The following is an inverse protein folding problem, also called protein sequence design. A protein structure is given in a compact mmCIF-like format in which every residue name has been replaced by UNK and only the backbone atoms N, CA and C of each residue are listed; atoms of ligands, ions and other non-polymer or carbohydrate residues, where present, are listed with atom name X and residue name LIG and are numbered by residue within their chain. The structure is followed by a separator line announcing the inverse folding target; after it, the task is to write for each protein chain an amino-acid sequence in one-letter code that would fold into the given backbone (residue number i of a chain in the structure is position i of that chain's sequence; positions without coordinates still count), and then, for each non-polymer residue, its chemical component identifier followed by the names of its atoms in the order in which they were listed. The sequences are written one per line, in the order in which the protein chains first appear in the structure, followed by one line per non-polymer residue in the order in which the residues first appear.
data_IF_815235925432
#
_entry.id   IF_815235925432
#
_cell.length_a   1.000
_cell.length_b   1.000
_cell.length_c   1.000
_cell.angle_alpha   90.00
_cell.angle_beta   90.00
_cell.angle_gamma   90.00
#
_symmetry.space_group_name_H-M   'P 1'
#
loop_
_entity.id
_entity.type
_entity.pdbx_description
1 polymer ?
#
# COMPACT_ATOMS: atom_id res chain seq x y z
N UNK A 1 -10.89 19.37 13.84
CA UNK A 1 -11.94 18.82 13.09
C UNK A 1 -12.55 17.79 13.80
N UNK A 2 -14.10 17.01 12.77
CA UNK A 2 -14.44 16.04 12.90
C UNK A 2 -14.48 15.49 11.66
N UNK A 3 -13.74 14.06 11.70
CA UNK A 3 -13.34 13.94 10.04
C UNK A 3 -13.70 12.25 10.26
N UNK A 4 -14.60 12.13 8.85
CA UNK A 4 -14.82 10.72 9.11
C UNK A 4 -14.39 9.98 7.62
N UNK A 5 -13.82 8.55 8.70
CA UNK A 5 -13.32 7.63 7.33
C UNK A 5 -14.01 6.86 6.85
N UNK A 6 -14.47 6.88 5.62
CA UNK A 6 -14.85 5.12 4.88
C UNK A 6 -14.49 4.69 4.28
N UNK A 7 -14.12 3.11 4.66
CA UNK A 7 -13.23 1.75 4.89
C UNK A 7 -13.77 0.40 4.19
N UNK A 8 -13.51 0.41 3.23
CA UNK A 8 -13.76 -1.08 3.52
C UNK A 8 -13.74 -2.04 4.27
N UNK A 9 -12.74 -2.09 5.07
CA UNK A 9 -12.42 -2.90 6.26
C UNK A 9 -11.30 -2.12 7.08
N UNK A 10 -11.10 -2.76 8.47
CA UNK A 10 -10.32 -1.97 9.25
C UNK A 10 -9.68 -3.15 10.01
N UNK A 11 -8.81 -2.38 11.57
CA UNK A 11 -8.44 -3.29 12.29
C UNK A 11 -9.30 -4.25 12.86
N UNK A 12 -9.40 -5.79 12.94
CA UNK A 12 -7.95 -6.22 13.43
C UNK A 12 -8.23 -7.54 11.80
N UNK A 13 -8.46 -6.81 10.92
CA UNK A 13 -8.49 -7.06 9.29
C UNK A 13 -7.41 -7.26 8.55
N UNK A 14 -5.88 -7.78 9.04
CA UNK A 14 -4.97 -7.63 8.70
C UNK A 14 -4.85 -8.96 7.78
N UNK A 15 -5.78 -9.37 6.77
CA UNK A 15 -5.61 -10.53 5.84
C UNK A 15 -5.62 -9.72 4.38
N UNK A 16 -6.10 -8.06 4.76
CA UNK A 16 -5.77 -7.18 3.26
C UNK A 16 -4.52 -6.33 3.49
N UNK A 17 -3.63 -7.06 4.64
CA UNK A 17 -2.33 -6.13 4.58
C UNK A 17 -1.95 -5.01 4.81
N UNK A 18 -1.15 -3.99 3.56
CA UNK A 18 -0.66 -2.90 3.76
C UNK A 18 -1.70 -2.10 3.97
N UNK A 19 -2.70 -1.58 3.11
CA UNK A 19 -3.69 -0.89 3.59
C UNK A 19 -4.65 -0.43 4.90
N UNK A 20 -5.08 -1.54 5.68
CA UNK A 20 -5.23 -1.96 6.53
C UNK A 20 -4.35 -1.21 7.67
N UNK A 21 -2.96 -0.98 7.82
CA UNK A 21 -1.90 -0.55 8.52
C UNK A 21 -1.99 0.88 8.35
N UNK A 22 -1.60 1.10 6.78
CA UNK A 22 -1.99 2.63 6.78
C UNK A 22 -2.93 3.66 6.81
N UNK A 23 -3.87 3.29 6.91
CA UNK A 23 -5.13 3.91 7.18
C UNK A 23 -5.72 3.53 8.47
N UNK A 24 -5.16 2.88 9.57
CA UNK A 24 -5.40 2.87 10.66
C UNK A 24 -4.12 3.78 11.07
N UNK A 25 -2.78 4.05 10.66
CA UNK A 25 -2.01 4.93 11.08
C UNK A 25 -2.63 6.48 11.03
N UNK A 26 -2.69 6.67 9.74
CA UNK A 26 -3.19 7.91 9.60
C UNK A 26 -4.45 8.48 10.44
N UNK A 27 -5.89 7.47 10.95
CA UNK A 27 -6.79 7.74 11.77
C UNK A 27 -6.08 8.02 13.33
N UNK A 28 -4.97 7.22 13.30
CA UNK A 28 -4.51 7.29 15.13
C UNK A 28 -3.67 8.54 15.39
N UNK A 29 -2.75 8.98 14.00
CA UNK A 29 -2.05 9.92 14.28
C UNK A 29 -2.93 11.03 14.11
N UNK A 30 -4.29 11.23 13.32
CA UNK A 30 -5.13 12.55 13.29
C UNK A 30 -6.03 12.57 15.03
N UNK A 31 -6.33 11.29 15.49
CA UNK A 31 -7.04 11.72 16.72
C UNK A 31 -5.77 11.73 17.97
N UNK A 32 -4.30 11.45 17.65
CA UNK A 32 -3.64 11.87 18.99
C UNK A 32 -3.12 13.24 18.84
N UNK A 33 -3.24 13.78 17.80
CA UNK A 33 -3.15 14.99 17.73
C UNK A 33 -4.32 16.04 17.66
N UNK A 34 -5.55 15.48 18.24
CA UNK A 34 -6.69 16.61 18.82
C UNK A 34 -7.78 16.52 17.81
N UNK A 35 -7.38 15.40 16.72
CA UNK A 35 -8.92 15.56 15.69
C UNK A 35 -10.18 14.23 16.81
N UNK A 36 -11.11 14.85 16.45
CA UNK A 36 -12.04 13.58 16.54
C UNK A 36 -12.29 12.77 14.94
N UNK A 37 -11.89 11.99 15.71
CA UNK A 37 -11.67 10.96 13.96
C UNK A 37 -12.66 9.38 14.39
N UNK A 38 -13.98 9.20 13.49
CA UNK A 38 -14.50 8.50 13.24
C UNK A 38 -14.45 7.76 12.20
N UNK A 39 -14.29 6.06 12.48
CA UNK A 39 -14.36 5.17 10.90
C UNK A 39 -15.70 4.18 10.90
N UNK A 40 -15.73 4.21 10.03
CA UNK A 40 -17.29 3.44 9.32
C UNK A 40 -16.74 2.36 8.50
N UNK A 41 -17.22 1.05 8.73
CA UNK A 41 -16.06 -0.11 8.03
C UNK A 41 -16.94 -0.97 8.12
N UNK A 42 -16.38 -2.58 7.50
CA UNK A 42 -17.10 -3.82 7.52
C UNK A 42 -16.81 -4.65 8.19
N UNK A 43 -17.25 -5.86 8.59
CA UNK A 43 -17.00 -6.89 9.56
C UNK A 43 -16.00 -8.03 8.41
N UNK A 44 -16.09 -7.59 7.55
CA UNK A 44 -14.79 -8.02 6.67
C UNK A 44 -13.84 -8.63 6.54
N UNK A 45 -13.47 -9.75 7.21
CA UNK A 45 -12.06 -10.83 6.99
C UNK A 45 -11.62 -11.81 6.23
N UNK A 46 -11.86 -10.87 4.95
CA UNK A 46 -11.32 -11.91 3.52
C UNK A 46 -12.59 -13.12 3.10
N UNK A 47 -12.64 -14.06 3.53
CA UNK A 47 -13.91 -14.66 3.34
C UNK A 47 -14.74 -14.96 4.66
N UNK A 48 -14.36 -14.53 5.93
CA UNK A 48 -14.98 -14.78 7.16
C UNK A 48 -15.22 -13.66 7.57
N UNK A 49 -15.67 -13.43 8.62
CA UNK A 49 -16.37 -11.79 9.07
C UNK A 49 -15.35 -11.75 10.69
N UNK A 50 -14.85 -10.63 10.56
CA UNK A 50 -14.80 -10.04 12.07
C UNK A 50 -16.12 -10.60 13.11
N UNK A 51 -15.22 -10.80 13.93
CA UNK A 51 -16.06 -11.57 16.07
C UNK A 51 -16.27 -10.02 16.10
N UNK A 52 -17.14 -9.53 16.13
CA UNK A 52 -17.86 -8.06 16.30
C UNK A 52 -19.15 -8.00 16.12
N UNK A 53 -19.71 -7.09 17.30
CA UNK A 53 -21.37 -7.36 17.10
C UNK A 53 -21.39 -6.17 15.91
N UNK A 54 -22.35 -6.52 15.08
CA UNK A 54 -22.30 -5.10 14.03
C UNK A 54 -23.20 -3.81 14.68
N UNK A 55 -22.54 -2.66 14.37
CA UNK A 55 -23.45 -2.01 14.55
C UNK A 55 -22.85 -0.96 15.97
N UNK A 56 -21.99 -1.84 16.96
CA UNK A 56 -21.39 -1.40 18.41
C UNK A 56 -20.44 -0.30 17.55
N UNK A 57 -19.81 1.09 18.38
CA UNK A 57 -18.97 1.64 18.10
C UNK A 57 -17.97 1.03 19.62
N UNK A 58 -16.64 1.28 18.79
CA UNK A 58 -15.48 0.66 19.91
C UNK A 58 -14.66 1.55 19.66
N UNK A 59 -13.96 1.97 20.91
CA UNK A 59 -12.27 2.45 20.31
C UNK A 59 -11.06 1.63 20.52
N UNK A 60 -10.71 1.76 19.20
CA UNK A 60 -9.45 1.03 18.65
C UNK A 60 -8.33 2.05 18.98
N UNK A 61 -7.47 1.46 19.08
CA UNK A 61 -6.21 2.44 19.65
C UNK A 61 -6.39 3.89 19.51
N UNK A 62 -7.74 4.24 20.26
CA UNK A 62 -7.88 5.44 20.52
C UNK A 62 -8.95 6.33 19.06
N UNK A 63 -9.13 5.16 18.24
CA UNK A 63 -10.10 5.72 17.31
C UNK A 63 -11.34 5.31 17.86
N UNK A 64 -12.30 5.68 17.19
CA UNK A 64 -13.72 5.27 17.29
C UNK A 64 -14.27 4.79 16.10
N UNK A 65 -14.44 3.61 16.02
CA UNK A 65 -14.97 2.84 15.01
C UNK A 65 -16.05 2.09 15.21
N UNK A 66 -17.11 2.33 13.46
CA UNK A 66 -18.10 1.15 14.08
C UNK A 66 -18.18 0.18 12.91
N UNK A 67 -18.46 -1.14 13.19
CA UNK A 67 -18.22 -2.52 11.91
C UNK A 67 -19.84 -2.10 11.82
N UNK A 68 -20.18 -2.35 10.80
CA UNK A 68 -21.68 -2.80 10.22
C UNK A 68 -21.40 -3.93 9.65
N UNK A 69 -22.47 -4.71 9.38
CA UNK A 69 -22.49 -6.24 8.59
C UNK A 69 -22.66 -5.88 7.15
N UNK A 70 -21.59 -6.85 6.42
CA UNK A 70 -22.15 -6.76 5.29
C UNK A 70 -23.30 -7.74 4.81
N UNK A 71 -23.46 -7.77 3.33
CA UNK A 71 -24.45 -9.13 2.95
C UNK A 71 -24.12 -9.89 1.98
N UNK A 72 -23.11 -9.15 1.17
CA UNK A 72 -21.83 -9.87 0.44
C UNK A 72 -20.94 -10.33 0.74
N UNK A 73 -20.03 -11.43 0.53
CA UNK A 73 -19.00 -12.19 0.86
C UNK A 73 -17.90 -11.65 0.24
N UNK A 74 -17.87 -10.90 -1.21
CA UNK A 74 -17.95 -10.43 -2.14
C UNK A 74 -16.69 -8.99 -1.63
N UNK A 75 -15.47 -8.82 -2.49
CA UNK A 75 -15.41 -7.72 -2.99
C UNK A 75 -16.00 -6.23 -2.87
N UNK A 76 -17.14 -6.07 -3.56
CA UNK A 76 -18.68 -5.29 -3.30
C UNK A 76 -18.47 -4.53 -2.28
N UNK A 77 -18.50 -5.55 -0.81
CA UNK A 77 -19.02 -5.10 0.79
C UNK A 77 -20.23 -4.41 0.58
N UNK A 78 -20.98 -4.49 0.10
CA UNK A 78 -22.34 -4.06 0.10
C UNK A 78 -22.99 -4.38 1.79
N UNK A 79 -22.69 -2.99 2.11
CA UNK A 79 -23.35 -2.55 3.54
C UNK A 79 -24.64 -1.42 3.39
N UNK A 80 -26.09 -2.22 3.50
CA UNK A 80 -27.08 -1.08 3.43
C UNK A 80 -26.90 -0.38 5.10
N UNK A 81 -26.51 -0.76 6.36
CA UNK A 81 -26.41 -0.26 7.48
C UNK A 81 -25.57 0.47 7.59
N UNK A 82 -24.28 0.53 6.99
CA UNK A 82 -23.34 1.95 6.93
C UNK A 82 -23.76 2.97 5.89
N UNK A 83 -24.54 2.35 4.71
CA UNK A 83 -24.83 3.59 4.06
C UNK A 83 -26.31 4.37 5.10
N UNK A 84 -26.84 3.50 5.41
CA UNK A 84 -27.97 4.55 6.94
C UNK A 84 -27.34 5.29 7.81
N UNK A 85 -26.08 4.83 8.10
CA UNK A 85 -25.11 5.59 9.20
C UNK A 85 -24.55 6.58 8.43
N UNK A 86 -23.88 6.52 6.91
CA UNK A 86 -23.67 7.73 6.59
C UNK A 86 -24.63 8.88 6.65
N UNK A 87 -25.65 8.67 5.88
CA UNK A 87 -27.05 9.41 5.51
C UNK A 87 -27.40 10.15 6.06
N UNK A 88 -27.58 9.37 8.02
CA UNK A 88 -27.82 10.28 9.34
C UNK A 88 -26.94 10.97 9.61
N UNK A 89 -25.42 10.47 9.86
CA UNK A 89 -24.60 11.35 10.85
C UNK A 89 -23.59 12.20 10.22
N UNK A 90 -23.27 12.09 8.74
CA UNK A 90 -22.39 12.53 7.76
C UNK A 90 -22.14 14.34 7.73
N UNK A 91 -23.54 15.16 7.79
CA UNK A 91 -23.88 16.28 8.41
C UNK A 91 -22.65 17.06 9.53
N UNK A 92 -22.49 15.94 10.45
CA UNK A 92 -21.45 16.65 11.85
C UNK A 92 -20.16 16.18 11.25
N UNK A 93 -19.76 15.72 10.17
CA UNK A 93 -18.79 16.05 9.89
C UNK A 93 -17.96 16.60 9.12
N UNK A 94 -16.65 17.04 9.30
CA UNK A 94 -16.34 18.32 8.67
C UNK A 94 -15.76 17.93 7.50
N UNK A 95 -15.54 16.86 7.24
CA UNK A 95 -15.00 16.14 5.84
C UNK A 95 -14.96 14.47 5.83
N UNK A 96 -15.49 13.97 4.54
CA UNK A 96 -15.27 12.65 4.88
C UNK A 96 -14.29 12.41 3.93
N UNK A 97 -13.14 11.24 4.67
CA UNK A 97 -11.82 10.47 4.00
C UNK A 97 -12.70 9.14 3.37
N UNK A 98 -12.72 9.34 2.12
CA UNK A 98 -13.25 7.54 1.56
C UNK A 98 -11.86 7.22 0.85
N UNK A 99 -11.54 5.68 0.98
CA UNK A 99 -10.65 4.64 1.02
C UNK A 99 -10.99 3.77 -0.15
N UNK A 100 -9.56 3.67 -0.67
CA UNK A 100 -10.07 2.70 -2.14
C UNK A 100 -11.36 3.24 -2.99
N UNK A 101 -11.58 2.71 -3.99
CA UNK A 101 -12.76 2.57 -4.81
C UNK A 101 -12.99 1.11 -5.67
N UNK A 102 -13.90 0.72 -6.90
CA UNK A 102 -14.11 0.07 -7.18
C UNK A 102 -15.12 -0.94 -6.06
N UNK A 103 -15.60 -0.79 -5.36
CA UNK A 103 -16.58 -1.40 -4.46
C UNK A 103 -17.94 -0.78 -4.13
N UNK A 104 -19.19 -1.16 -4.32
CA UNK A 104 -20.17 -0.60 -4.33
C UNK A 104 -20.17 -0.08 -3.01
N UNK A 105 -19.76 -0.15 -2.41
CA UNK A 105 -19.67 0.35 -0.51
C UNK A 105 -18.94 1.55 -0.39
N UNK A 106 -17.97 1.90 -1.32
CA UNK A 106 -17.88 3.32 -1.29
C UNK A 106 -18.18 4.04 -2.31
N UNK A 107 -18.40 4.08 -3.14
CA UNK A 107 -19.39 4.29 -4.19
C UNK A 107 -20.68 4.84 -3.79
N UNK A 108 -21.44 4.31 -3.11
CA UNK A 108 -22.73 5.03 -2.41
C UNK A 108 -22.32 5.53 -1.51
N UNK A 109 -21.64 5.37 -0.70
CA UNK A 109 -21.24 6.43 0.36
C UNK A 109 -20.62 7.80 0.14
N UNK A 110 -19.65 7.71 -1.09
CA UNK A 110 -19.32 8.84 -1.68
C UNK A 110 -20.72 9.77 -2.14
N UNK A 111 -21.84 9.18 -3.17
CA UNK A 111 -22.45 9.45 -3.69
C UNK A 111 -23.57 10.08 -2.20
N UNK A 112 -23.82 9.87 -1.32
CA UNK A 112 -25.03 10.00 0.05
C UNK A 112 -24.19 11.16 0.31
N UNK A 113 -22.67 11.48 0.52
CA UNK A 113 -22.01 12.85 0.83
C UNK A 113 -22.14 13.87 0.08
N UNK A 114 -22.13 13.72 -1.02
CA UNK A 114 -22.48 14.57 -2.07
C UNK A 114 -23.94 15.55 -1.88
N UNK A 115 -24.92 14.49 -2.13
CA UNK A 115 -26.14 14.71 -1.97
C UNK A 115 -25.94 15.29 -0.80
N UNK A 116 -25.38 15.02 0.54
CA UNK A 116 -25.76 15.84 1.75
C UNK A 116 -24.74 17.37 1.74
N UNK A 117 -24.18 17.61 0.26
CA UNK A 117 -23.26 18.56 0.77
C UNK A 117 -22.19 19.31 1.20
N UNK A 118 -21.69 17.28 1.75
CA UNK A 118 -20.34 17.48 2.47
C UNK A 118 -19.20 16.81 2.29
N UNK A 119 -18.13 17.60 2.22
CA UNK A 119 -16.50 17.77 1.24
C UNK A 119 -15.95 16.12 1.56
N UNK A 120 -15.58 15.46 0.38
CA UNK A 120 -15.36 14.32 0.53
C UNK A 120 -14.15 14.51 -0.14
N UNK A 121 -12.70 13.41 0.35
CA UNK A 121 -11.60 13.14 -0.10
C UNK A 121 -11.43 12.02 -0.50
N UNK A 122 -10.72 11.39 -1.24
CA UNK A 122 -10.58 9.80 -2.35
C UNK A 122 -9.51 9.65 -1.75
N UNK A 123 -9.06 8.20 -1.21
CA UNK A 123 -7.79 7.81 -1.77
C UNK A 123 -7.99 6.39 -2.66
N UNK A 124 -7.51 6.86 -3.65
CA UNK A 124 -8.06 5.61 -4.72
C UNK A 124 -6.94 4.14 -4.48
N UNK A 125 -6.11 4.44 -4.34
CA UNK A 125 -4.81 2.75 -3.44
C UNK A 125 -4.90 2.36 -4.52
N UNK A 126 -4.04 3.11 -5.59
CA UNK A 126 -3.86 2.52 -7.05
C UNK A 126 -4.74 1.96 -7.14
N UNK A 127 -6.46 2.32 -7.24
CA UNK A 127 -7.12 1.03 -7.51
C UNK A 127 -7.36 2.15 -9.23
N UNK A 128 -7.54 3.15 -9.15
CA UNK A 128 -7.17 4.20 -10.37
C UNK A 128 -6.40 3.97 -11.90
N UNK A 129 -5.31 2.99 -11.70
CA UNK A 129 -4.34 2.68 -12.54
C UNK A 129 -5.08 2.44 -13.45
N UNK A 130 -4.51 2.14 -15.08
CA UNK A 130 -5.01 1.39 -16.39
C UNK A 130 -4.69 -0.04 -15.98
N UNK A 131 -3.54 -0.48 -15.35
CA UNK A 131 -3.54 -1.62 -14.90
C UNK A 131 -4.65 -2.27 -14.07
N UNK A 132 -5.48 -1.61 -13.42
CA UNK A 132 -6.55 -2.12 -12.65
C UNK A 132 -8.17 -1.65 -13.60
N UNK A 133 -7.73 -1.48 -14.18
CA UNK A 133 -8.97 -0.81 -14.76
C UNK A 133 -9.29 -1.66 -15.92
N UNK A 134 -8.34 -2.60 -16.02
CA UNK A 134 -7.89 -3.42 -17.58
C UNK A 134 -8.16 -5.05 -16.87
N UNK A 135 -8.09 -4.74 -15.74
CA UNK A 135 -7.89 -6.46 -14.96
C UNK A 135 -8.80 -6.73 -14.23
N UNK A 136 -9.00 -7.73 -14.13
CA UNK A 136 -10.37 -8.45 -13.44
C UNK A 136 -11.84 -8.03 -14.24
N UNK A 137 -12.60 -7.80 -13.27
CA UNK A 137 -14.27 -7.20 -13.80
C UNK A 137 -14.24 -6.30 -14.06
N UNK A 138 -14.00 -5.92 -15.42
CA UNK A 138 -13.97 -4.87 -16.58
C UNK A 138 -14.92 -4.39 -16.42
N UNK A 139 -16.40 -5.10 -16.86
CA UNK A 139 -17.10 -4.65 -17.02
C UNK A 139 -18.21 -3.93 -16.14
N UNK A 140 -18.47 -4.50 -14.72
CA UNK A 140 -18.19 -4.09 -13.58
C UNK A 140 -17.91 -2.36 -13.22
N UNK A 141 -16.94 -2.77 -13.05
CA UNK A 141 -15.71 -1.35 -13.27
C UNK A 141 -16.56 -0.24 -14.40
N UNK A 142 -16.76 -0.41 -15.66
CA UNK A 142 -16.98 0.39 -16.47
C UNK A 142 -18.66 0.99 -15.96
N UNK A 143 -19.00 0.09 -15.47
CA UNK A 143 -20.54 0.61 -15.26
C UNK A 143 -20.38 1.01 -14.18
N UNK A 144 -19.49 0.71 -13.32
CA UNK A 144 -20.00 2.12 -12.03
C UNK A 144 -19.00 2.89 -13.09
N UNK A 145 -18.05 3.33 -13.49
CA UNK A 145 -17.47 4.27 -13.85
C UNK A 145 -17.70 5.65 -14.51
N UNK A 146 -19.19 4.81 -15.74
CA UNK A 146 -19.94 5.44 -16.55
C UNK A 146 -21.25 6.19 -15.77
N UNK A 147 -21.75 5.20 -14.90
CA UNK A 147 -22.66 5.65 -14.37
C UNK A 147 -22.77 7.03 -12.76
N UNK A 148 -22.58 6.33 -11.68
CA UNK A 148 -22.29 7.18 -10.82
C UNK A 148 -20.59 7.70 -10.36
N UNK A 149 -19.79 6.53 -10.69
CA UNK A 149 -18.35 6.57 -10.68
C UNK A 149 -17.94 8.08 -10.82
N UNK A 150 -17.69 8.48 -12.18
CA UNK A 150 -17.50 9.17 -12.57
C UNK A 150 -17.67 10.69 -11.77
N UNK A 151 -18.91 11.01 -12.34
CA UNK A 151 -19.70 12.29 -11.48
C UNK A 151 -19.58 12.48 -9.65
N UNK A 152 -19.55 11.08 -9.08
CA UNK A 152 -18.45 11.09 -7.56
C UNK A 152 -17.36 11.23 -7.42
N UNK A 153 -16.55 10.83 -8.57
CA UNK A 153 -14.86 11.33 -8.21
C UNK A 153 -15.05 12.77 -8.70
N UNK A 154 -15.69 13.47 -9.28
CA UNK A 154 -15.39 14.82 -10.20
C UNK A 154 -15.34 15.79 -9.32
N UNK A 155 -16.56 15.67 -8.27
CA UNK A 155 -16.94 16.65 -7.42
C UNK A 155 -16.28 16.32 -5.67
N UNK A 156 -15.40 15.21 -5.71
CA UNK A 156 -13.90 14.80 -4.70
C UNK A 156 -13.04 15.20 -4.95
N UNK A 157 -12.03 15.47 -3.81
CA UNK A 157 -10.65 15.65 -4.16
C UNK A 157 -10.39 14.61 -3.75
N UNK A 158 -8.91 14.13 -4.41
CA UNK A 158 -8.41 13.14 -4.68
C UNK A 158 -7.21 13.15 -3.69
N UNK A 159 -6.59 12.43 -2.64
CA UNK A 159 -5.76 11.90 -1.95
C UNK A 159 -4.56 10.82 -2.72
N UNK A 160 -3.55 11.16 -3.65
CA UNK A 160 -2.23 10.23 -3.52
C UNK A 160 -1.24 10.35 -2.66
N UNK A 161 -1.01 8.36 -2.74
CA UNK A 161 0.40 8.43 -2.13
C UNK A 161 1.90 8.74 -2.90
N UNK A 162 1.75 8.81 -4.07
CA UNK A 162 2.81 8.77 -4.80
C UNK A 162 2.57 9.74 -5.92
N UNK A 163 3.33 10.43 -7.38
CA UNK A 163 3.40 11.38 -7.99
C UNK A 163 2.66 10.13 -9.18
N UNK A 164 3.21 8.90 -9.05
CA UNK A 164 2.43 7.71 -10.37
C UNK A 164 0.77 7.87 -9.95
N UNK A 165 0.36 7.71 -8.77
CA UNK A 165 -0.61 7.78 -8.39
C UNK A 165 -1.57 8.96 -8.60
N UNK A 166 -1.17 9.81 -8.50
CA UNK A 166 -1.59 11.56 -8.65
C UNK A 166 -1.91 11.56 -10.55
N UNK A 167 -1.00 11.20 -11.03
CA UNK A 167 -0.68 11.22 -12.65
C UNK A 167 -2.11 10.48 -13.40
N UNK A 168 -1.99 8.97 -12.40
CA UNK A 168 -3.18 7.71 -12.89
C UNK A 168 -4.95 8.91 -12.47
N UNK A 169 -4.69 9.39 -10.99
CA UNK A 169 -5.92 9.75 -11.00
C UNK A 169 -6.29 11.31 -11.89
N UNK A 170 -5.56 11.83 -12.67
CA UNK A 170 -5.45 12.84 -13.63
C UNK A 170 -5.98 12.62 -14.40
N UNK A 171 -5.25 11.47 -15.22
CA UNK A 171 -5.65 10.62 -16.49
C UNK A 171 -7.14 10.16 -16.79
N UNK A 172 -8.04 10.04 -15.33
CA UNK A 172 -9.25 10.04 -15.26
C UNK A 172 -10.53 11.14 -15.10
N UNK A 173 -9.49 11.97 -15.05
CA UNK A 173 -10.46 13.23 -14.32
C UNK A 173 -9.05 14.49 -14.14
N UNK A 174 -9.14 14.89 -15.70
CA UNK A 174 -7.84 15.85 -15.82
C UNK A 174 -7.63 17.10 -15.04
N UNK A 175 -8.85 17.58 -14.34
CA UNK A 175 -8.59 18.60 -13.72
C UNK A 175 -9.51 18.52 -12.27
N UNK A 176 -8.70 17.32 -11.80
CA UNK A 176 -8.90 16.72 -10.44
C UNK A 176 -8.40 17.49 -9.63
N UNK A 177 -9.05 17.69 -8.41
CA UNK A 177 -8.05 18.76 -8.08
C UNK A 177 -7.88 17.63 -6.36
N UNK A 178 -6.41 17.77 -6.02
CA UNK A 178 -6.04 16.49 -4.93
C UNK A 178 -4.41 17.43 -4.38
N UNK A 179 -4.14 15.93 -3.70
CA UNK A 179 -2.69 16.36 -3.37
C UNK A 179 -2.48 15.00 -3.14
N UNK A 180 -0.80 14.84 -3.04
CA UNK A 180 0.29 13.16 -2.71
C UNK A 180 0.79 13.73 -1.43
N UNK A 181 0.45 12.97 -0.50
CA UNK A 181 1.25 12.45 0.83
C UNK A 181 1.42 10.97 0.92
N UNK A 182 2.31 10.41 1.06
CA UNK A 182 3.03 9.43 1.76
C UNK A 182 2.06 8.53 2.65
N UNK A 183 2.10 7.10 2.57
CA UNK A 183 1.51 6.45 3.80
C UNK A 183 2.54 6.72 5.10
N UNK A 184 1.75 6.68 5.84
CA UNK A 184 2.01 6.75 7.78
C UNK A 184 2.16 5.61 7.79
N UNK A 185 3.36 5.07 8.27
CA UNK A 185 3.76 3.66 9.00
C UNK A 185 4.32 3.99 10.03
N UNK A 186 4.29 2.49 11.00
CA UNK A 186 5.11 2.74 12.48
C UNK A 186 6.17 2.15 11.84
N UNK A 187 7.25 2.76 11.94
CA UNK A 187 8.78 1.98 11.93
C UNK A 187 9.74 1.78 13.21
N UNK A 188 10.17 0.37 13.29
CA UNK A 188 11.11 0.06 14.72
C UNK A 188 11.64 0.55 14.83
N UNK A 189 12.02 1.62 16.36
CA UNK A 189 13.67 1.86 16.34
C UNK A 189 14.23 0.60 17.37
N UNK A 190 14.84 -0.21 16.02
CA UNK A 190 15.79 -1.60 16.12
C UNK A 190 17.10 -1.13 16.01
N UNK A 191 18.68 -1.41 16.55
CA UNK A 191 19.75 -0.73 16.07
C UNK A 191 19.98 -1.48 14.69
N UNK A 192 21.14 -0.66 13.68
CA UNK A 192 21.13 -1.46 12.56
C UNK A 192 22.12 -2.00 12.59
N UNK A 193 22.26 -3.63 13.03
CA UNK A 193 23.13 -4.92 12.75
C UNK A 193 24.34 -4.58 11.90
N UNK A 194 25.21 -4.49 11.53
CA UNK A 194 26.18 -5.14 10.72
C UNK A 194 25.85 -6.48 10.38
N UNK A 195 25.24 -7.15 9.36
CA UNK A 195 25.30 -8.52 9.24
C UNK A 195 25.82 -8.57 7.76
N UNK A 196 27.12 -9.34 8.01
CA UNK A 196 27.82 -9.64 6.90
C UNK A 196 27.24 -11.23 6.16
N UNK A 197 26.77 -11.32 5.24
CA UNK A 197 26.51 -12.43 4.87
C UNK A 197 27.22 -12.81 3.93
N UNK A 198 27.47 -14.42 4.07
CA UNK A 198 28.51 -15.16 3.32
C UNK A 198 28.33 -15.04 1.82
N UNK A 199 27.10 -14.96 1.62
CA UNK A 199 26.51 -14.86 0.09
C UNK A 199 25.43 -14.19 -0.04
N UNK A 200 25.74 -13.25 -1.05
CA UNK A 200 24.97 -12.05 -0.88
C UNK A 200 23.13 -12.35 -1.15
N UNK A 201 22.41 -11.95 -0.33
CA UNK A 201 21.39 -12.16 0.05
C UNK A 201 20.06 -11.21 -0.87
N UNK A 202 19.48 -11.54 -1.34
CA UNK A 202 18.24 -11.06 -1.84
C UNK A 202 16.74 -11.28 -1.16
N UNK A 203 16.23 -10.29 -0.85
CA UNK A 203 14.66 -10.87 -0.51
C UNK A 203 13.56 -9.80 -0.80
N UNK A 204 12.65 -10.90 -1.46
CA UNK A 204 11.44 -10.66 -1.50
C UNK A 204 10.02 -10.30 -0.48
N UNK A 205 9.52 -9.79 -0.34
CA UNK A 205 8.68 -9.11 1.06
C UNK A 205 7.00 -8.46 0.42
N UNK A 206 6.04 -9.20 0.10
CA UNK A 206 5.04 -9.13 -0.09
C UNK A 206 4.32 -10.49 -0.34
N UNK A 207 2.61 -9.98 -0.46
CA UNK A 207 2.02 -10.96 -1.27
C UNK A 207 2.55 -11.41 -2.14
N UNK A 208 2.54 -12.75 -2.29
CA UNK A 208 3.12 -13.73 -3.20
C UNK A 208 1.43 -13.26 -4.47
N UNK A 209 1.81 -12.98 -5.62
CA UNK A 209 0.61 -12.62 -6.54
C UNK A 209 1.89 -12.49 -8.06
N UNK A 210 0.45 -12.61 -8.97
CA UNK A 210 1.38 -13.07 -10.28
C UNK A 210 1.63 -11.29 -10.73
N UNK A 211 1.09 -9.94 -10.02
CA UNK A 211 1.51 -8.57 -10.15
C UNK A 211 2.77 -8.43 -9.55
N UNK A 212 3.26 -9.23 -8.60
CA UNK A 212 4.65 -8.48 -7.60
C UNK A 212 5.72 -8.87 -8.58
N UNK A 213 5.74 -9.72 -9.73
CA UNK A 213 6.70 -9.75 -11.13
C UNK A 213 7.68 -10.74 -10.84
N UNK A 214 7.37 -12.10 -9.26
CA UNK A 214 8.36 -13.06 -8.77
C UNK A 214 9.06 -13.80 -9.71
N UNK A 215 8.23 -13.80 -11.39
CA UNK A 215 8.70 -14.73 -12.32
C UNK A 215 9.66 -14.28 -12.84
N UNK A 216 9.72 -12.71 -12.79
CA UNK A 216 10.88 -12.21 -13.71
C UNK A 216 12.14 -12.21 -12.65
N UNK A 217 11.52 -11.98 -11.78
CA UNK A 217 13.04 -11.99 -10.58
C UNK A 217 13.71 -13.60 -10.74
N UNK A 218 12.87 -14.36 -10.43
CA UNK A 218 13.16 -16.09 -10.61
C UNK A 218 14.04 -16.19 -12.22
N UNK A 219 14.21 -15.56 -13.41
CA UNK A 219 14.34 -15.78 -14.64
C UNK A 219 15.56 -14.79 -14.26
N UNK A 220 15.31 -13.43 -13.51
CA UNK A 220 16.76 -12.62 -13.60
C UNK A 220 17.99 -13.24 -12.72
N UNK A 221 17.61 -13.90 -11.60
CA UNK A 221 18.39 -14.95 -10.93
C UNK A 221 19.32 -15.88 -11.31
N UNK A 222 18.57 -16.69 -12.42
CA UNK A 222 19.24 -17.64 -13.37
C UNK A 222 20.10 -17.31 -13.96
N UNK A 223 20.21 -15.87 -14.35
CA UNK A 223 21.31 -15.50 -15.18
C UNK A 223 22.82 -14.86 -14.24
N UNK A 224 22.68 -14.70 -13.15
CA UNK A 224 23.66 -14.09 -12.32
C UNK A 224 24.60 -15.45 -12.27
N UNK A 225 25.88 -14.58 -12.40
CA UNK A 225 27.11 -15.39 -12.41
C UNK A 225 27.78 -15.49 -11.19
N UNK A 226 27.07 -14.77 -10.22
CA UNK A 226 27.60 -15.19 -8.73
C UNK A 226 27.01 -16.18 -7.50
N UNK A 227 27.34 -16.10 -6.52
CA UNK A 227 26.45 -16.43 -5.51
C UNK A 227 25.72 -15.96 -5.11
N UNK A 228 24.28 -16.13 -4.36
CA UNK A 228 23.14 -15.54 -4.96
C UNK A 228 22.35 -16.49 -3.50
N UNK A 229 21.36 -16.07 -2.69
CA UNK A 229 20.32 -16.33 -2.03
C UNK A 229 19.31 -15.23 -2.53
N UNK A 230 18.05 -15.72 -2.71
CA UNK A 230 16.75 -15.55 -2.72
C UNK A 230 15.60 -15.54 -2.28
N UNK A 231 15.41 -15.00 -1.06
CA UNK A 231 14.29 -14.90 0.15
C UNK A 231 12.89 -14.43 -0.14
N UNK A 232 11.86 -15.88 -0.81
CA UNK A 232 10.48 -15.29 -0.48
C UNK A 232 10.23 -15.50 0.35
N UNK A 233 9.25 -13.80 1.38
CA UNK A 233 8.80 -13.76 1.69
C UNK A 233 7.43 -13.45 1.72
N UNK A 234 6.23 -14.09 2.49
CA UNK A 234 4.93 -13.46 2.22
C UNK A 234 4.09 -15.20 1.87
N UNK A 235 2.69 -14.85 1.59
CA UNK A 235 1.85 -15.91 1.41
C UNK A 235 1.25 -15.37 -0.41
N UNK A 236 0.18 -16.56 -0.35
CA UNK A 236 0.05 -16.24 -2.03
C UNK A 236 -1.32 -17.37 -2.14
N UNK A 237 -2.02 -17.74 -3.30
CA UNK A 237 -2.62 -18.86 -3.45
C UNK A 237 -1.56 -19.92 -3.71
N UNK A 238 -2.23 -20.95 -3.48
CA UNK A 238 -1.39 -22.50 -3.21
C UNK A 238 -1.04 -23.15 -5.39
N UNK A 239 -2.21 -22.62 -5.79
CA UNK A 239 -1.76 -22.33 -7.31
C UNK A 239 -0.67 -22.09 -7.91
N UNK A 240 -0.56 -20.65 -7.28
CA UNK A 240 0.09 -19.67 -8.03
C UNK A 240 1.98 -19.74 -7.39
N UNK A 241 1.92 -20.14 -6.37
CA UNK A 241 3.15 -20.75 -5.18
C UNK A 241 3.26 -22.00 -6.08
N UNK A 242 3.06 -22.87 -6.53
CA UNK A 242 3.59 -24.01 -6.88
C UNK A 242 4.00 -23.95 -8.39
N UNK A 243 3.28 -23.25 -8.84
CA UNK A 243 3.61 -22.40 -10.09
C UNK A 243 5.27 -22.03 -10.58
N UNK A 244 5.60 -21.07 -8.92
CA UNK A 244 6.72 -20.77 -9.07
C UNK A 244 7.59 -21.73 -9.09
N UNK A 245 7.29 -22.85 -7.69
CA UNK A 245 8.07 -23.61 -7.39
C UNK A 245 8.34 -24.01 -8.76
N UNK A 246 7.91 -24.80 -9.87
CA UNK A 246 7.90 -25.72 -10.84
C UNK A 246 8.66 -24.53 -11.30
N UNK A 247 8.70 -23.16 -11.64
CA UNK A 247 9.54 -22.21 -12.42
C UNK A 247 11.18 -22.85 -12.00
N UNK A 248 10.98 -22.58 -10.62
CA UNK A 248 12.27 -22.28 -9.60
C UNK A 248 13.14 -24.37 -10.33
N UNK A 249 12.61 -25.03 -10.25
CA UNK A 249 13.14 -26.23 -10.95
C UNK A 249 13.84 -26.46 -12.22
N UNK A 250 12.41 -25.59 -12.96
CA UNK A 250 12.93 -25.59 -14.73
C UNK A 250 14.36 -24.54 -15.18
N UNK A 251 14.66 -23.70 -13.94
CA UNK A 251 15.45 -22.79 -14.03
C UNK A 251 16.60 -23.29 -13.92
N UNK A 252 16.90 -24.36 -13.21
CA UNK A 252 17.84 -25.04 -12.07
C UNK A 252 18.56 -23.60 -11.30
N UNK A 253 17.66 -23.40 -10.11
CA UNK A 253 17.74 -22.24 -9.18
C UNK A 253 17.36 -22.98 -7.75
N UNK A 254 17.09 -24.21 -7.78
CA UNK A 254 16.43 -24.37 -5.98
C UNK A 254 17.15 -24.19 -5.48
N UNK A 255 18.90 -24.39 -5.33
CA UNK A 255 19.59 -24.15 -4.29
C UNK A 255 19.44 -22.95 -3.90
N UNK A 256 19.19 -21.78 -4.70
CA UNK A 256 19.35 -20.31 -4.60
C UNK A 256 18.49 -19.77 -3.76
N UNK A 257 16.87 -20.37 -3.93
CA UNK A 257 15.74 -20.10 -3.59
C UNK A 257 15.27 -20.77 -2.25
N UNK A 258 14.81 -19.32 -1.00
CA UNK A 258 14.11 -20.00 0.29
C UNK A 258 13.21 -19.71 0.33
N UNK A 259 11.90 -20.13 0.41
CA UNK A 259 10.79 -19.84 0.74
C UNK A 259 10.59 -19.79 2.86
N UNK A 260 10.09 -18.40 3.20
CA UNK A 260 10.17 -18.36 4.32
C UNK A 260 8.90 -18.09 4.82
N UNK A 261 7.59 -18.11 3.89
CA UNK A 261 6.33 -17.83 4.51
C UNK A 261 6.22 -16.79 5.04
N UNK A 262 4.90 -16.88 5.51
CA UNK A 262 4.51 -15.61 6.26
C UNK A 262 5.22 -15.29 7.25
N UNK A 263 5.76 -13.58 7.57
CA UNK A 263 6.42 -13.28 8.82
C UNK A 263 6.10 -12.36 9.43
N UNK A 264 5.73 -12.33 10.86
CA UNK A 264 5.60 -11.74 11.61
C UNK A 264 6.29 -10.23 11.53
N UNK A 265 5.60 -9.11 12.89
CA UNK A 265 6.15 -7.84 12.95
C UNK A 265 8.12 -7.85 12.71
N UNK A 266 8.27 -8.25 13.74
CA UNK A 266 9.47 -8.81 14.29
C UNK A 266 10.41 -9.31 13.11
N UNK A 267 10.42 -10.58 13.08
CA UNK A 267 11.03 -11.23 11.77
C UNK A 267 11.01 -10.28 10.87
N UNK A 268 9.80 -9.91 10.71
CA UNK A 268 9.90 -8.93 8.80
C UNK A 268 11.27 -7.97 9.01
N UNK A 269 11.09 -7.03 9.86
CA UNK A 269 12.23 -6.38 9.99
C UNK A 269 13.51 -6.59 10.41
N UNK A 270 13.77 -7.94 11.35
CA UNK A 270 15.52 -8.95 10.89
C UNK A 270 15.69 -9.32 9.81
N UNK A 271 14.69 -9.74 8.84
CA UNK A 271 15.00 -10.16 7.47
C UNK A 271 15.35 -9.46 6.47
N UNK A 272 14.52 -8.17 6.57
CA UNK A 272 14.64 -6.75 6.32
C UNK A 272 16.15 -6.27 6.82
N UNK A 273 17.03 -6.30 7.73
CA UNK A 273 18.03 -5.64 8.21
C UNK A 273 19.22 -6.52 7.68
N UNK A 274 18.95 -8.03 7.55
CA UNK A 274 19.89 -9.12 7.39
C UNK A 274 20.01 -9.43 5.76
N UNK A 275 18.86 -8.55 4.91
CA UNK A 275 19.23 -8.75 3.79
C UNK A 275 20.28 -7.61 3.16
N UNK A 276 20.87 -8.18 1.45
CA UNK A 276 21.71 -7.54 1.19
C UNK A 276 21.14 -6.50 0.43
N UNK A 277 20.24 -6.54 -0.47
CA UNK A 277 18.77 -6.19 -1.40
C UNK A 277 17.86 -6.53 -1.04
N UNK A 278 16.25 -5.11 -0.83
CA UNK A 278 15.24 -5.78 -1.29
C UNK A 278 14.75 -5.61 -2.54
N UNK A 279 14.19 -6.72 -3.06
CA UNK A 279 13.86 -6.93 -5.05
C UNK A 279 12.04 -6.67 -4.81
N UNK A 280 11.51 -5.73 -5.43
CA UNK A 280 10.53 -5.43 -5.90
C UNK A 280 10.15 -4.85 -7.01
N UNK A 281 10.04 -5.79 -8.71
CA UNK A 281 9.90 -5.74 -9.69
C UNK A 281 8.66 -6.03 -9.85
N UNK A 282 7.33 -5.31 -9.53
CA UNK A 282 6.11 -5.50 -9.50
C UNK A 282 5.56 -4.41 -10.84
N UNK A 283 4.40 -5.19 -11.63
CA UNK A 283 3.81 -4.53 -12.67
C UNK A 283 3.05 -3.14 -12.51
N UNK A 284 2.61 -2.68 -11.27
CA UNK A 284 2.18 -2.03 -10.63
C UNK A 284 1.86 -1.83 -9.41
N UNK A 285 2.29 -0.86 -8.47
CA UNK A 285 2.46 -0.49 -7.18
C UNK A 285 2.42 0.98 -6.99
N UNK A 286 1.71 1.06 -6.48
CA UNK A 286 1.34 2.16 -5.78
C UNK A 286 2.07 2.74 -4.92
N UNK A 287 2.53 2.37 -4.16
CA UNK A 287 3.42 2.80 -2.75
C UNK A 287 4.56 2.06 -2.67
N UNK A 288 4.16 0.96 -2.10
CA UNK A 288 5.11 -0.22 -1.47
C UNK A 288 6.01 -0.12 -0.26
N UNK A 289 4.46 0.03 1.02
CA UNK A 289 4.97 0.28 2.30
C UNK A 289 6.76 -0.33 2.71
N UNK A 290 6.51 -1.68 2.44
CA UNK A 290 7.96 -2.36 2.19
C UNK A 290 9.69 -1.84 2.02
N UNK A 291 9.28 -0.70 0.78
CA UNK A 291 10.41 0.10 0.34
C UNK A 291 10.74 1.29 1.70
N UNK A 292 9.82 1.99 1.93
CA UNK A 292 10.36 2.41 3.30
C UNK A 292 11.10 1.63 4.10
N UNK A 293 10.11 0.44 5.02
CA UNK A 293 11.01 -0.19 5.96
C UNK A 293 11.60 -0.98 5.58
N UNK A 294 12.17 -1.10 4.44
CA UNK A 294 13.31 -1.65 3.67
C UNK A 294 14.55 -0.35 3.88
N UNK A 295 14.68 0.43 3.51
CA UNK A 295 15.38 1.62 3.63
C UNK A 295 15.26 2.16 5.32
N UNK A 296 14.76 1.76 5.81
CA UNK A 296 14.74 2.48 7.10
C UNK A 296 15.67 1.47 8.08
N UNK A 297 15.60 0.26 7.61
CA UNK A 297 16.45 -1.10 8.67
C UNK A 297 17.79 -1.09 7.52
N UNK A 298 18.10 0.01 7.25
CA UNK A 298 19.64 0.05 6.09
C UNK A 298 19.62 -0.79 5.06
N UNK A 299 18.34 -1.31 4.22
CA UNK A 299 18.78 -2.29 3.48
C UNK A 299 18.64 -1.64 2.33
N UNK A 300 19.50 -1.70 1.27
CA UNK A 300 19.31 -1.42 -0.25
C UNK A 300 18.22 -2.01 -1.05
N UNK A 301 17.34 -0.65 -1.97
CA UNK A 301 16.23 -1.37 -2.91
C UNK A 301 16.26 -1.69 -4.51
N UNK A 302 16.17 -2.54 -4.61
CA UNK A 302 15.53 -2.53 -6.65
C UNK A 302 14.23 -2.41 -6.71
N UNK A 303 13.95 -1.51 -7.28
CA UNK A 303 12.33 -1.67 -7.47
C UNK A 303 12.19 -1.36 -9.09
N UNK A 304 11.26 -2.07 -9.57
CA UNK A 304 10.91 -1.72 -11.23
C UNK A 304 10.36 0.03 -11.62
N UNK A 305 10.80 0.47 -12.52
CA UNK A 305 9.47 1.79 -12.78
C UNK A 305 8.40 1.68 -12.63
N UNK A 306 7.41 0.72 -12.36
CA UNK A 306 6.03 0.64 -12.17
C UNK A 306 5.87 0.67 -10.45
N UNK A 307 6.65 1.08 -9.63
CA UNK A 307 6.68 1.30 -8.20
C UNK A 307 6.65 2.42 -8.09
N UNK A 308 5.48 2.86 -7.43
CA UNK A 308 5.27 4.47 -7.12
C UNK A 308 6.75 5.05 -6.46
N UNK A 309 7.13 4.61 -5.44
CA UNK A 309 8.58 4.99 -5.01
C UNK A 309 9.85 5.13 -5.61
N UNK A 310 9.74 4.40 -6.73
CA UNK A 310 10.95 4.38 -7.67
C UNK A 310 11.80 5.60 -7.94
N UNK A 311 10.88 6.65 -8.20
CA UNK A 311 10.95 8.14 -8.05
C UNK A 311 12.04 8.76 -7.19
N UNK A 312 11.56 8.40 -5.50
CA UNK A 312 11.96 8.48 -4.54
C UNK A 312 13.32 8.30 -4.28
N UNK A 313 13.84 6.51 -4.94
CA UNK A 313 14.52 5.73 -5.06
C UNK A 313 15.81 6.48 -5.97
N UNK A 314 15.11 6.88 -6.91
CA UNK A 314 16.58 7.41 -7.72
C UNK A 314 16.72 9.09 -7.90
N UNK A 315 16.04 9.63 -7.09
CA UNK A 315 16.31 11.31 -6.23
C UNK A 315 17.13 11.31 -5.20
N UNK A 316 17.10 10.36 -4.33
CA UNK A 316 17.47 9.96 -3.08
C UNK A 316 18.98 9.12 -3.25
N UNK A 317 19.07 8.30 -4.21
CA UNK A 317 19.90 7.17 -4.31
C UNK A 317 20.20 6.09 -3.72
N UNK A 318 18.88 5.91 -3.25
CA UNK A 318 18.35 4.71 -2.28
C UNK A 318 18.54 3.17 -3.01
N UNK A 319 19.05 3.18 -3.52
CA UNK A 319 18.56 2.22 -4.43
C UNK A 319 19.03 1.90 -6.15
N UNK A 320 18.48 0.61 -6.72
CA UNK A 320 18.25 0.57 -8.09
C UNK A 320 16.85 0.45 -8.49
N UNK A 321 16.67 1.12 -9.85
CA UNK A 321 15.60 1.26 -10.52
C UNK A 321 15.55 -0.13 -11.84
N UNK A 322 14.93 -0.51 -12.42
CA UNK A 322 14.81 -1.35 -13.21
C UNK A 322 14.03 -1.14 -14.44
N UNK A 323 14.23 -1.74 -15.78
CA UNK A 323 12.39 -1.82 -16.42
C UNK A 323 12.16 -3.40 -15.82
N UNK A 324 10.85 -3.79 -16.38
CA UNK A 324 10.41 -4.96 -16.40
C UNK A 324 11.27 -6.32 -16.56
N UNK A 325 11.74 -5.67 -17.99
CA UNK A 325 12.79 -6.70 -18.87
C UNK A 325 13.82 -7.47 -18.14
N UNK A 326 14.06 -9.18 -17.88
CA UNK A 326 14.48 -9.96 -17.62
C UNK A 326 16.05 -9.20 -17.70
N UNK A 327 16.19 -9.07 -18.63
CA UNK A 327 17.70 -8.44 -18.51
C UNK A 327 18.19 -7.69 -17.77
N UNK A 328 17.63 -6.79 -17.75
CA UNK A 328 17.46 -5.08 -16.91
C UNK A 328 18.08 -5.17 -15.59
N UNK A 329 16.80 -6.24 -15.04
CA UNK A 329 16.88 -6.51 -13.74
C UNK A 329 17.77 -7.31 -13.31
N UNK A 330 18.32 -8.46 -14.17
CA UNK A 330 19.61 -8.77 -13.76
C UNK A 330 21.28 -8.05 -13.67
N UNK A 331 20.96 -6.87 -15.16
CA UNK A 331 22.38 -5.97 -14.78
C UNK A 331 22.10 -5.38 -13.48
N UNK A 332 20.82 -5.23 -12.93
CA UNK A 332 20.79 -3.73 -11.85
C UNK A 332 20.56 -5.08 -10.54
N UNK A 333 20.54 -5.83 -10.56
CA UNK A 333 20.97 -6.73 -9.11
C UNK A 333 22.49 -7.11 -9.20
N UNK A 334 23.17 -7.47 -10.46
CA UNK A 334 24.37 -7.38 -10.81
C UNK A 334 25.52 -5.78 -10.56
N UNK A 335 24.64 -4.70 -10.54
CA UNK A 335 24.74 -3.68 -10.52
C UNK A 335 25.25 -3.48 -8.43
N UNK A 336 24.11 -3.70 -8.09
CA UNK A 336 23.96 -3.86 -6.70
C UNK A 336 24.91 -5.04 -5.95
N UNK A 337 25.02 -5.64 -6.03
CA UNK A 337 26.17 -6.84 -6.46
C UNK A 337 27.60 -5.96 -5.94
N UNK A 338 28.09 -5.70 -7.25
CA UNK A 338 28.85 -5.47 -7.18
C UNK A 338 29.60 -3.83 -6.64
N UNK A 339 28.61 -3.07 -6.07
CA UNK A 339 28.26 -1.40 -6.00
C UNK A 339 27.96 -1.36 -3.78
N UNK A 340 29.39 -2.31 -3.61
CA UNK A 340 29.48 -2.07 -2.00
C UNK A 340 29.62 -0.92 -1.52
N UNK A 341 30.48 0.46 -1.62
CA UNK A 341 29.93 1.45 -1.09
C UNK A 341 28.59 1.80 -1.30
N UNK A 342 28.02 1.49 -2.14
CA UNK A 342 26.56 2.49 -2.31
C UNK A 342 25.35 1.57 -1.03
N UNK A 343 25.74 0.01 -1.17
CA UNK A 343 24.97 -0.27 -0.34
C UNK A 343 25.70 0.30 1.28
N UNK A 344 26.75 0.60 1.40
CA UNK A 344 27.13 0.65 2.21
C UNK A 344 26.34 2.28 3.04
N UNK A 345 26.55 3.17 2.63
CA UNK A 345 26.03 4.35 2.26
C UNK A 345 24.61 4.23 2.66
N UNK A 346 23.62 3.22 2.05
CA UNK A 346 22.22 3.37 2.23
C UNK A 346 22.27 2.59 3.75
N UNK A 347 22.93 1.64 3.93
CA UNK A 347 22.91 1.35 5.18
C UNK A 347 23.38 2.39 6.33
N UNK A 348 23.94 3.11 6.16
CA UNK A 348 24.33 4.00 7.20
C UNK A 348 23.35 5.35 7.17
N UNK A 349 23.24 5.81 6.29
CA UNK A 349 21.78 6.82 5.97
C UNK A 349 20.49 6.73 5.11
N UNK A 350 20.62 4.95 4.70
CA UNK A 350 19.11 5.21 5.16
C UNK A 350 17.91 5.63 6.07
N UNK A 351 18.36 5.22 7.45
CA UNK A 351 17.54 5.52 8.46
C UNK A 351 16.91 7.01 7.96
N UNK A 352 17.97 7.78 8.46
CA UNK A 352 18.17 9.28 7.94
C UNK A 352 17.31 9.78 7.15
N UNK A 353 17.55 9.47 5.69
CA UNK A 353 16.36 10.02 5.00
C UNK A 353 15.24 9.45 4.94
N UNK A 354 15.07 8.25 5.17
CA UNK A 354 13.23 7.75 5.54
C UNK A 354 13.02 8.66 6.53
N UNK A 355 13.34 9.43 7.97
CA UNK A 355 13.01 9.68 8.63
C UNK A 355 13.02 11.60 8.29
N UNK A 356 13.58 11.97 7.46
CA UNK A 356 13.38 13.17 7.07
C UNK A 356 12.30 13.33 6.15
N UNK A 357 11.58 12.59 5.30
CA UNK A 357 10.65 12.28 4.42
C UNK A 357 9.31 11.45 4.86
N UNK A 358 9.68 10.83 5.70
CA UNK A 358 8.14 9.90 6.10
C UNK A 358 8.08 10.01 7.86
N UNK A 359 8.40 10.80 8.45
CA UNK A 359 7.87 11.20 10.03
C UNK A 359 6.72 11.21 10.02
N UNK A 360 6.12 10.39 11.01
CA UNK A 360 4.48 10.34 11.06
C UNK A 360 4.16 11.78 11.26
N UNK A 361 4.94 12.56 12.46
CA UNK A 361 4.29 13.85 12.89
C UNK A 361 4.10 14.75 11.54
N UNK A 362 5.63 15.04 10.68
CA UNK A 362 5.44 15.45 9.61
C UNK A 362 4.07 15.46 8.43
N UNK A 363 4.07 14.04 8.30
CA UNK A 363 2.96 13.61 7.39
C UNK A 363 1.81 13.90 7.88
N UNK A 364 1.24 14.22 9.30
CA UNK A 364 -0.09 13.95 9.69
C UNK A 364 -0.32 15.27 9.73
N UNK A 365 0.97 16.66 10.06
CA UNK A 365 0.45 18.33 10.27
C UNK A 365 0.58 18.24 8.42
N UNK A 366 0.94 17.46 7.67
CA UNK A 366 0.67 17.87 6.11
C UNK A 366 -0.87 17.08 6.14
N UNK A 367 -1.65 16.04 6.11
CA UNK A 367 -2.80 15.85 6.38
C UNK A 367 -3.77 16.75 6.66
N UNK A 368 -3.40 17.42 8.28
CA UNK A 368 -4.43 18.34 8.60
C UNK A 368 -4.73 19.39 7.92
N UNK A 369 -3.24 19.95 7.71
CA UNK A 369 -3.12 21.11 6.87
C UNK A 369 -4.08 21.30 5.07
N UNK A 370 -4.10 19.74 4.30
CA UNK A 370 -4.64 19.54 3.30
C UNK A 370 -6.22 19.32 3.73
N UNK A 371 -6.30 18.79 4.61
CA UNK A 371 -8.01 18.55 5.06
C UNK A 371 -8.28 20.22 5.45
N UNK A 372 -7.73 20.99 5.86
CA UNK A 372 -8.22 22.58 6.18
C UNK A 372 -8.50 22.70 4.63
N UNK A 373 -7.11 23.03 4.11
CA UNK A 373 -7.95 23.51 3.06
C UNK A 373 -8.97 23.00 2.04
N UNK A 374 -9.20 21.54 2.05
CA UNK A 374 -10.48 21.72 1.01
C UNK A 374 -11.74 21.52 2.16
N UNK A 375 -11.29 21.78 3.34
CA UNK A 375 -13.25 22.09 4.16
C UNK A 375 -13.40 23.70 3.66
N UNK A 376 -12.34 24.12 3.47
CA UNK A 376 -12.04 25.97 3.40
C UNK A 376 -12.37 26.24 1.89
N UNK A 377 -12.10 25.31 1.04
CA UNK A 377 -12.33 25.36 -0.36
C UNK A 377 -13.84 25.58 -0.84
N UNK A 378 -14.38 26.75 -1.48
CA UNK A 378 -16.02 27.08 -1.84
C UNK A 378 -16.07 26.35 -2.78
#
# INVERSE_FOLDING_TARGET
MKILHVVPSYKPAYIYGGPIESVSKLCEGLAAHGHDVDVYTTTANGEAELDIVPGTTMVVDGVKVTYFKRITKDPTHVSPDLWKAVNSSVKEYDIVHVQSWWNILVVVATCICHLKKVKVLISPRGMLSQYIFETGNTKMKKLIHYTAGKWALSKSWFHATADSEAIECREIISEWKGFIEPNILTLPDLPIERNINKVFTLIFLSRVHPKKGIEILLHAISKLQFPVIFKIAGSGEDEYIQKLKDLIVRLDITDKVIWTGWLDREHKFLELMHADLFVLVSLNENFANVVVESLHMGTSVLLSEEVGLAGFVRAYDQGWVSTLEVADVALKISAAYNDNDKRARIRELGRSVIESHFSADKLISNYVTAYQRIIDAN
#
